data_IF_210751391895
#
_entry.id   IF_210751391895
#
_cell.length_a   1.000
_cell.length_b   1.000
_cell.length_c   1.000
_cell.angle_alpha   90.00
_cell.angle_beta   90.00
_cell.angle_gamma   90.00
#
_symmetry.space_group_name_H-M   'P 1'
#
loop_
_entity.id
_entity.type
_entity.pdbx_description
1 polymer ?
#
# COMPACT_ATOMS: atom_id res chain seq x y z
N UNK A 1 18.43 6.19 14.85
CA UNK A 1 16.97 6.98 15.06
C UNK A 1 15.70 6.38 14.53
N UNK A 2 14.53 6.33 15.60
CA UNK A 2 13.66 5.26 15.42
C UNK A 2 12.66 4.90 13.89
N UNK A 3 12.66 4.03 13.08
CA UNK A 3 12.06 3.24 11.94
C UNK A 3 11.36 4.67 11.56
N UNK A 4 11.01 4.98 10.37
CA UNK A 4 10.28 6.00 10.24
C UNK A 4 9.27 5.72 8.78
N UNK A 5 8.08 5.14 9.46
CA UNK A 5 7.18 4.86 8.37
C UNK A 5 6.86 5.46 7.00
N UNK A 6 7.18 6.39 6.69
CA UNK A 6 7.38 7.47 5.77
C UNK A 6 7.03 7.02 4.47
N UNK A 7 7.59 5.78 4.34
CA UNK A 7 7.77 5.20 2.69
C UNK A 7 6.43 4.27 2.77
N UNK A 8 6.63 3.83 3.67
CA UNK A 8 5.37 2.92 4.21
C UNK A 8 3.63 4.04 4.00
N UNK A 9 3.91 4.98 4.60
CA UNK A 9 2.40 6.52 4.33
C UNK A 9 2.38 6.44 2.54
N UNK A 10 3.92 6.93 2.40
CA UNK A 10 3.99 7.29 0.95
C UNK A 10 3.33 6.23 -0.57
N UNK A 11 3.75 5.11 0.13
CA UNK A 11 3.36 3.71 -0.68
C UNK A 11 1.95 3.65 -0.89
N UNK A 12 1.09 4.02 0.53
CA UNK A 12 -0.01 4.60 0.21
C UNK A 12 -0.78 5.61 -0.02
N UNK A 13 -0.18 6.74 -0.15
CA UNK A 13 -0.85 7.69 -0.95
C UNK A 13 -0.74 7.29 -2.27
N UNK A 14 0.44 7.19 -2.90
CA UNK A 14 0.64 6.76 -3.88
C UNK A 14 -0.60 5.74 -4.45
N UNK A 15 -0.68 4.84 -3.80
CA UNK A 15 -1.98 4.20 -4.37
C UNK A 15 -3.23 4.06 -4.31
N UNK A 16 -3.76 4.89 -3.30
CA UNK A 16 -4.58 5.96 -2.97
C UNK A 16 -5.10 6.98 -4.32
N UNK A 17 -4.13 7.79 -4.36
CA UNK A 17 -4.04 8.60 -5.79
C UNK A 17 -4.23 7.96 -7.35
N UNK A 18 -3.87 6.97 -7.17
CA UNK A 18 -4.27 6.29 -8.35
C UNK A 18 -5.65 5.17 -8.49
N UNK A 19 -5.89 5.53 -7.32
CA UNK A 19 -6.92 4.16 -7.40
C UNK A 19 -8.56 5.40 -7.73
N UNK A 20 -9.36 4.57 -8.40
CA UNK A 20 -10.80 4.92 -8.50
C UNK A 20 -11.71 6.17 -7.87
N UNK A 21 -11.31 6.00 -6.31
CA UNK A 21 -11.96 6.25 -5.21
C UNK A 21 -11.82 7.51 -4.92
N UNK A 22 -9.95 8.11 -4.81
CA UNK A 22 -9.96 9.75 -5.29
C UNK A 22 -9.65 9.96 -6.34
N UNK A 23 -9.12 9.23 -7.73
CA UNK A 23 -9.12 9.95 -9.03
C UNK A 23 -10.16 10.26 -9.65
N UNK A 24 -11.38 9.19 -9.67
CA UNK A 24 -12.82 9.68 -10.20
C UNK A 24 -13.44 10.42 -9.95
N UNK A 25 -13.91 9.86 -8.24
CA UNK A 25 -14.73 10.22 -7.27
C UNK A 25 -15.07 11.06 -6.39
N UNK A 26 -13.32 11.85 -6.23
CA UNK A 26 -12.57 13.14 -5.64
C UNK A 26 -12.92 12.64 -3.84
N UNK A 27 -13.30 11.87 -3.69
CA UNK A 27 -12.99 11.12 -2.40
C UNK A 27 -12.00 11.24 -1.42
N UNK A 28 -11.99 12.26 0.00
CA UNK A 28 -10.30 11.95 0.55
C UNK A 28 -10.00 10.37 0.61
N UNK A 29 -8.99 10.22 0.80
CA UNK A 29 -8.21 9.19 1.03
C UNK A 29 -8.37 8.21 2.06
N UNK A 30 -8.90 9.66 3.47
CA UNK A 30 -9.52 8.71 4.91
C UNK A 30 -10.82 7.98 4.50
N UNK A 31 -11.68 8.85 3.45
CA UNK A 31 -13.43 8.47 3.57
C UNK A 31 -13.44 6.78 2.42
N UNK A 32 -12.05 6.90 1.45
CA UNK A 32 -12.09 5.43 0.97
C UNK A 32 -11.59 4.49 1.81
N UNK A 33 -10.61 4.75 2.97
CA UNK A 33 -10.53 3.97 3.79
C UNK A 33 -11.57 3.22 5.48
N UNK A 34 -12.25 4.43 5.39
CA UNK A 34 -13.12 4.35 6.37
C UNK A 34 -14.47 3.42 6.36
N UNK A 35 -14.65 4.22 5.20
CA UNK A 35 -16.27 3.37 4.67
C UNK A 35 -16.36 2.17 3.86
N UNK A 36 -17.45 1.63 4.59
CA UNK A 36 -16.76 -0.16 3.78
C UNK A 36 -17.19 0.00 2.52
N UNK A 37 -18.00 0.44 2.52
CA UNK A 37 -19.14 0.42 0.44
C UNK A 37 -17.64 1.28 -0.16
N UNK A 38 -17.34 2.20 0.13
CA UNK A 38 -16.09 2.80 -1.24
C UNK A 38 -14.34 2.01 -0.99
N UNK A 39 -14.57 1.02 0.03
CA UNK A 39 -13.34 -0.07 0.48
C UNK A 39 -13.18 -1.47 -0.36
N UNK A 40 -14.55 -1.86 -0.44
CA UNK A 40 -14.88 -2.94 -1.53
C UNK A 40 -14.23 -2.76 -2.88
N UNK A 41 -14.73 -1.49 -3.68
CA UNK A 41 -13.65 -0.80 -4.68
C UNK A 41 -12.54 -0.43 -4.84
N UNK A 42 -11.35 -0.86 -3.51
CA UNK A 42 -10.42 -0.68 -3.24
C UNK A 42 -9.30 -1.79 -4.30
N UNK A 43 -8.19 -1.40 -4.75
CA UNK A 43 -7.54 -2.55 -5.26
C UNK A 43 -7.30 -2.92 -4.06
N UNK A 44 -6.47 -4.64 -4.11
CA UNK A 44 -5.92 -5.79 -3.38
C UNK A 44 -4.45 -5.09 -2.65
N UNK A 45 -3.77 -3.78 -3.78
CA UNK A 45 -3.03 -3.76 -3.77
C UNK A 45 -2.54 -2.19 -2.31
N UNK A 46 -3.85 -1.81 -2.52
CA UNK A 46 -4.18 -0.43 -1.72
C UNK A 46 -4.41 -0.84 -0.12
N UNK A 47 -5.41 -2.56 -0.38
CA UNK A 47 -5.38 -2.60 0.98
C UNK A 47 -4.24 -3.17 1.92
N UNK A 48 -3.25 -3.97 1.31
CA UNK A 48 -2.05 -4.69 1.32
C UNK A 48 -1.25 -3.06 2.06
N UNK A 49 -1.28 -2.53 1.34
CA UNK A 49 -0.29 -0.92 1.60
C UNK A 49 -0.61 -0.38 2.68
N UNK A 50 -2.19 -0.27 3.34
CA UNK A 50 -2.78 0.08 4.28
C UNK A 50 -2.03 -0.61 5.33
N UNK A 51 -2.18 -2.52 5.44
CA UNK A 51 -1.83 -3.22 6.51
C UNK A 51 -0.54 -3.05 6.95
N UNK A 52 -0.04 -2.72 5.72
CA UNK A 52 1.75 -2.31 6.04
C UNK A 52 1.91 -1.14 6.76
N UNK A 53 1.20 -0.19 6.49
CA UNK A 53 1.22 0.74 7.44
C UNK A 53 0.68 1.00 8.62
N UNK A 54 -0.34 0.03 8.96
CA UNK A 54 -1.07 0.30 10.72
C UNK A 54 0.10 -0.90 10.96
N UNK A 55 0.39 -1.80 10.22
CA UNK A 55 1.49 -2.22 11.22
C UNK A 55 2.60 -1.95 11.82
N UNK A 56 3.63 -1.39 10.42
CA UNK A 56 4.24 0.04 10.96
C UNK A 56 4.58 0.98 12.26
N UNK A 57 3.00 1.15 11.75
CA UNK A 57 2.81 2.41 13.10
C UNK A 57 2.31 1.98 14.28
N UNK A 58 1.33 0.22 14.70
CA UNK A 58 1.05 0.09 15.81
C UNK A 58 2.92 -0.70 16.38
N UNK A 59 3.55 -0.67 15.37
CA UNK A 59 5.13 -0.97 16.12
C UNK A 59 6.17 -0.22 16.48
N UNK A 60 5.69 1.17 16.37
CA UNK A 60 6.21 2.23 16.97
C UNK A 60 6.06 1.96 18.65
N UNK A 61 4.52 1.95 18.68
CA UNK A 61 4.31 1.92 20.02
C UNK A 61 4.52 0.40 20.97
N UNK A 62 4.92 -0.63 19.84
CA UNK A 62 5.36 -1.51 20.36
C UNK A 62 6.99 -1.53 20.98
N UNK A 63 7.09 -1.62 22.73
CA UNK A 63 8.40 -1.43 23.47
C UNK A 63 8.89 -2.80 22.27
N UNK A 64 9.11 -4.02 22.75
CA UNK A 64 9.69 -5.15 21.69
C UNK A 64 10.13 -4.81 20.16
N UNK A 65 9.78 -3.62 19.69
CA UNK A 65 10.29 -3.38 18.43
C UNK A 65 10.64 -2.52 18.42
N UNK A 66 11.14 -1.64 19.43
CA UNK A 66 11.99 -0.09 19.88
C UNK A 66 13.76 -0.59 19.74
N UNK A 67 13.82 -1.46 20.03
CA UNK A 67 15.52 -1.97 19.44
C UNK A 67 15.81 -2.61 18.52
N UNK A 68 14.84 -3.99 17.73
CA UNK A 68 15.32 -4.65 16.70
C UNK A 68 14.79 -3.73 15.57
N UNK A 69 14.13 -2.64 15.79
CA UNK A 69 13.48 -2.13 14.39
C UNK A 69 11.91 -2.47 14.48
N UNK A 70 11.35 -1.44 13.68
CA UNK A 70 9.87 -2.37 13.45
C UNK A 70 9.90 -2.39 12.16
N UNK A 71 10.57 -1.78 11.15
CA UNK A 71 10.32 -1.74 9.57
C UNK A 71 11.88 -1.38 8.95
N UNK A 72 12.17 -1.41 7.85
CA UNK A 72 12.97 -1.21 7.15
C UNK A 72 13.02 0.53 7.38
N UNK A 73 14.43 0.93 7.02
CA UNK A 73 14.84 2.01 7.05
C UNK A 73 14.07 3.09 5.70
N UNK A 74 13.49 4.51 6.00
CA UNK A 74 13.21 4.91 4.89
C UNK A 74 14.13 4.88 3.77
N UNK A 75 13.90 4.91 2.63
CA UNK A 75 14.44 4.57 1.09
C UNK A 75 14.60 5.70 0.51
N UNK A 76 13.37 6.40 1.10
CA UNK A 76 13.08 7.38 -0.15
C UNK A 76 12.84 7.15 -1.81
N UNK A 77 12.23 5.57 -2.11
CA UNK A 77 12.03 4.81 -3.08
C UNK A 77 10.28 5.57 -3.33
N UNK A 78 9.81 5.70 -2.57
CA UNK A 78 8.45 6.50 -3.18
C UNK A 78 8.03 8.22 -3.28
N UNK A 79 9.23 9.15 -2.74
CA UNK A 79 9.23 10.41 -2.67
C UNK A 79 9.48 10.81 -3.97
N UNK A 80 10.00 10.62 -4.58
CA UNK A 80 9.93 11.18 -6.31
C UNK A 80 8.59 11.01 -6.71
N UNK A 81 7.64 10.02 -6.71
CA UNK A 81 6.72 9.18 -7.21
C UNK A 81 5.66 10.18 -6.45
N UNK A 82 5.51 10.29 -5.36
CA UNK A 82 4.69 11.36 -4.43
C UNK A 82 4.99 12.34 -5.08
N UNK A 83 5.63 13.14 -4.74
CA UNK A 83 5.89 14.39 -5.28
C UNK A 83 5.45 15.06 -6.82
N UNK A 84 5.72 13.70 -7.85
CA UNK A 84 5.45 13.84 -9.12
C UNK A 84 3.46 13.99 -9.51
N UNK A 85 3.39 13.15 -8.28
CA UNK A 85 1.76 12.54 -8.16
C UNK A 85 0.58 13.79 -7.58
N UNK A 86 1.11 14.32 -6.59
CA UNK A 86 0.93 15.23 -6.08
C UNK A 86 1.24 16.87 -6.17
N UNK A 87 1.91 17.38 -7.40
CA UNK A 87 2.61 18.41 -8.33
C UNK A 87 1.65 18.63 -9.16
N UNK A 88 0.33 17.41 -9.37
CA UNK A 88 0.05 17.18 -10.68
C UNK A 88 0.37 16.89 -12.13
N UNK A 89 1.46 16.63 -12.10
CA UNK A 89 2.81 16.21 -13.17
C UNK A 89 2.37 15.01 -13.67
N UNK A 90 0.83 14.32 -13.74
CA UNK A 90 0.82 13.03 -14.14
C UNK A 90 -0.41 12.84 -15.54
N UNK A 91 -0.71 11.74 -16.24
CA UNK A 91 -1.59 11.56 -16.79
C UNK A 91 -2.44 10.38 -16.00
N UNK A 92 -3.62 10.60 -15.78
CA UNK A 92 -4.31 9.71 -15.18
C UNK A 92 -5.32 8.70 -15.58
N UNK A 93 -4.95 8.56 -16.90
CA UNK A 93 -5.18 6.96 -17.26
C UNK A 93 -3.95 6.40 -17.71
N UNK A 94 -3.07 6.68 -17.17
CA UNK A 94 -1.16 6.17 -17.53
C UNK A 94 -1.45 5.21 -15.95
N UNK A 95 -1.38 6.26 -14.62
CA UNK A 95 -1.55 6.05 -13.24
C UNK A 95 -2.55 4.68 -13.19
N UNK A 96 -3.46 5.05 -13.22
CA UNK A 96 -4.99 4.08 -13.37
C UNK A 96 -4.19 2.40 -13.80
N UNK A 97 -3.77 2.48 -15.11
CA UNK A 97 -3.21 1.23 -15.96
C UNK A 97 -1.86 0.88 -15.25
N UNK A 98 -1.17 1.24 -14.32
CA UNK A 98 0.00 0.93 -13.85
C UNK A 98 -0.99 0.43 -12.53
N UNK A 99 -1.89 1.21 -11.94
CA UNK A 99 -2.20 0.33 -10.38
C UNK A 99 -2.65 -1.25 -10.73
N UNK A 100 -3.61 -1.24 -11.92
CA UNK A 100 -4.07 -2.32 -12.56
C UNK A 100 -3.32 -3.41 -12.87
N UNK A 101 -2.06 -3.06 -13.25
CA UNK A 101 -0.83 -3.90 -13.29
C UNK A 101 -0.70 -4.68 -11.98
N UNK A 102 -0.04 -3.59 -11.49
CA UNK A 102 0.35 -3.66 -9.78
C UNK A 102 0.19 -4.88 -9.31
N UNK A 103 -1.60 -4.48 -9.25
CA UNK A 103 -2.78 -5.48 -8.38
C UNK A 103 -2.51 -6.56 -9.14
N UNK A 104 -2.73 -6.78 -10.26
CA UNK A 104 -2.49 -8.28 -11.20
C UNK A 104 -1.19 -8.64 -10.56
N UNK A 105 0.02 -8.43 -10.64
CA UNK A 105 1.06 -9.24 -10.12
C UNK A 105 1.12 -9.14 -8.78
N UNK A 106 0.26 -8.95 -8.34
CA UNK A 106 0.46 -8.58 -6.14
C UNK A 106 -0.33 -10.25 -6.54
N UNK A 107 -1.67 -10.12 -7.23
CA UNK A 107 -2.49 -11.27 -7.04
C UNK A 107 -2.14 -12.97 -7.44
N UNK A 108 -0.95 -12.64 -8.37
CA UNK A 108 -0.26 -13.66 -8.96
C UNK A 108 0.52 -14.02 -8.10
N UNK A 109 1.55 -13.02 -7.58
CA UNK A 109 2.70 -13.57 -6.28
C UNK A 109 2.04 -14.28 -5.40
N UNK A 110 0.68 -13.74 -4.51
CA UNK A 110 0.10 -14.14 -3.61
C UNK A 110 -0.34 -15.96 -4.13
N UNK A 111 -0.91 -16.08 -5.28
CA UNK A 111 -1.34 -17.43 -5.75
C UNK A 111 -0.34 -18.60 -6.06
N UNK A 112 1.29 -18.29 -6.14
CA UNK A 112 2.05 -18.64 -6.61
C UNK A 112 2.85 -19.03 -4.82
N UNK A 113 2.56 -18.06 -3.85
CA UNK A 113 2.72 -18.13 -2.62
C UNK A 113 2.06 -19.21 -2.01
N UNK A 114 0.63 -19.02 -2.35
CA UNK A 114 -0.40 -20.14 -1.63
C UNK A 114 -0.05 -21.47 -1.96
N UNK A 115 0.07 -21.69 -3.80
CA UNK A 115 0.57 -22.82 -3.96
C UNK A 115 1.56 -23.55 -3.48
N UNK A 116 3.01 -22.71 -3.45
CA UNK A 116 4.12 -23.14 -2.26
C UNK A 116 3.98 -23.54 -0.60
N UNK A 117 2.58 -23.23 -0.09
CA UNK A 117 2.58 -23.46 1.17
C UNK A 117 1.82 -24.53 0.99
N UNK A 118 0.69 -25.01 -0.37
CA UNK A 118 -0.12 -26.22 -0.51
C UNK A 118 1.27 -27.15 -0.50
N UNK A 119 2.00 -26.90 -1.11
CA UNK A 119 3.09 -27.85 -1.59
C UNK A 119 4.27 -28.06 -0.35
N UNK A 120 4.50 -27.71 0.62
CA UNK A 120 4.73 -27.69 1.54
C UNK A 120 4.11 -28.21 2.64
N UNK A 121 2.84 -28.75 2.42
CA UNK A 121 2.00 -29.40 3.58
C UNK A 121 1.77 -28.45 5.04
N UNK A 122 2.01 -27.25 4.41
CA UNK A 122 1.75 -26.45 5.68
C UNK A 122 0.39 -25.55 5.64
N UNK A 123 -0.53 -25.81 4.71
CA UNK A 123 -2.26 -25.60 4.93
C UNK A 123 -2.73 -26.89 4.30
N UNK A 124 -3.45 -27.52 5.72
CA UNK A 124 -4.31 -28.97 5.24
C UNK A 124 -5.77 -28.31 5.20
#
# INVERSE_FOLDING_TARGET
MGASCKDQKKALAICLQRSPCVLLDRNTPKECLTNPKLKIDLPELCVAHFRAFMECRAGIFDMRKRMVGNAPLSTGKYDEIYENLSSGNFDGHEEMRKLDVLNRNLSRQRQEAEKKLMEEGKLK
#
